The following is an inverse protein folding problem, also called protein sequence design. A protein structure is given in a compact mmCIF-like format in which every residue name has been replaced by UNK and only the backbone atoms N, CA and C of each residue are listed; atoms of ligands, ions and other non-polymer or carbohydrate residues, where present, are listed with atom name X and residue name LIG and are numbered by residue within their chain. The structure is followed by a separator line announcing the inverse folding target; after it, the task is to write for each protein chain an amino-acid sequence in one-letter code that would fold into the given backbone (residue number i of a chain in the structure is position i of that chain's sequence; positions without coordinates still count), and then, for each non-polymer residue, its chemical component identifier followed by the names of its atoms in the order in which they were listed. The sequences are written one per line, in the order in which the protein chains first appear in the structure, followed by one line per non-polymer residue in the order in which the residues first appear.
data_IF_406440602179
#
_entry.id   IF_406440602179
#
_cell.length_a   1.000
_cell.length_b   1.000
_cell.length_c   1.000
_cell.angle_alpha   90.00
_cell.angle_beta   90.00
_cell.angle_gamma   90.00
#
_symmetry.space_group_name_H-M   'P 1'
#
loop_
_entity.id
_entity.type
_entity.pdbx_description
1 polymer ?
#
# COMPACT_ATOMS: atom_id res chain seq x y z
N UNK A 1 14.51 24.24 -27.18
CA UNK A 1 13.34 23.72 -27.97
C UNK A 1 12.82 23.14 -27.43
N UNK A 2 11.76 22.50 -27.93
CA UNK A 2 10.06 21.98 -27.62
C UNK A 2 11.07 20.12 -26.98
N UNK A 3 11.87 19.46 -28.01
CA UNK A 3 12.40 18.60 -26.99
C UNK A 3 13.37 18.53 -25.67
N UNK A 4 14.11 19.75 -25.32
CA UNK A 4 14.71 19.71 -24.81
C UNK A 4 14.08 20.46 -23.56
N UNK A 5 12.71 20.99 -23.61
CA UNK A 5 11.59 20.94 -22.04
C UNK A 5 11.09 19.96 -22.23
N UNK A 6 10.80 19.11 -22.48
CA UNK A 6 10.21 17.37 -22.71
C UNK A 6 11.28 17.12 -22.01
N UNK A 7 12.65 16.76 -22.31
CA UNK A 7 13.47 16.26 -21.41
C UNK A 7 14.22 16.85 -19.88
N UNK A 8 13.53 18.15 -20.20
CA UNK A 8 13.79 18.54 -18.28
C UNK A 8 13.08 18.68 -17.86
N UNK A 9 11.69 17.76 -18.36
CA UNK A 9 10.59 17.34 -17.13
C UNK A 9 10.33 15.86 -16.96
N UNK A 10 11.64 15.17 -17.43
CA UNK A 10 11.91 13.72 -16.86
C UNK A 10 12.84 13.82 -15.48
N UNK A 11 12.56 12.94 -14.63
CA UNK A 11 13.27 12.73 -13.50
C UNK A 11 13.40 11.32 -13.16
N UNK A 12 14.63 11.11 -14.28
CA UNK A 12 14.77 9.22 -14.33
C UNK A 12 15.63 8.93 -12.92
N UNK A 13 16.73 10.22 -11.83
CA UNK A 13 17.50 10.14 -10.74
C UNK A 13 16.19 9.63 -9.74
N UNK A 14 15.15 10.35 -9.67
CA UNK A 14 13.88 10.37 -8.67
C UNK A 14 13.36 8.80 -8.72
N UNK A 15 12.93 8.65 -10.24
CA UNK A 15 12.02 7.19 -10.35
C UNK A 15 13.28 6.68 -9.96
N UNK A 16 14.48 6.25 -10.30
CA UNK A 16 15.56 4.92 -9.63
C UNK A 16 15.59 5.34 -7.79
N UNK A 17 15.31 6.41 -7.25
CA UNK A 17 15.34 6.31 -6.35
C UNK A 17 14.11 5.69 -5.28
N UNK A 18 12.61 5.67 -5.59
CA UNK A 18 11.68 5.39 -5.54
C UNK A 18 11.53 3.83 -5.85
N UNK A 19 12.02 3.80 -6.83
CA UNK A 19 12.45 2.18 -7.35
C UNK A 19 12.90 1.22 -5.85
N UNK A 20 14.08 2.03 -5.87
CA UNK A 20 15.08 1.46 -5.07
C UNK A 20 14.35 1.19 -3.38
N UNK A 21 13.26 2.20 -3.40
CA UNK A 21 12.84 2.26 -1.59
C UNK A 21 11.42 1.85 -1.59
N UNK A 22 10.41 2.14 -2.58
CA UNK A 22 9.04 1.17 -2.79
C UNK A 22 9.21 -0.10 -3.48
N UNK A 23 8.40 -0.78 -3.42
CA UNK A 23 7.96 -2.17 -4.17
C UNK A 23 6.72 -1.55 -5.17
N UNK A 24 6.10 -2.52 -5.77
CA UNK A 24 5.23 -2.38 -6.98
C UNK A 24 3.72 -1.89 -6.00
N UNK A 25 3.86 -2.25 -4.75
CA UNK A 25 2.54 -1.83 -3.62
C UNK A 25 2.71 -0.56 -2.88
N UNK A 26 3.76 -0.11 -2.82
CA UNK A 26 3.99 1.20 -2.18
C UNK A 26 4.74 0.74 -0.63
N UNK A 27 5.06 -0.10 -0.54
CA UNK A 27 5.43 -0.50 0.65
C UNK A 27 7.13 -0.46 0.71
N UNK A 28 7.79 0.02 1.66
CA UNK A 28 9.35 0.18 1.92
C UNK A 28 9.73 -1.16 1.86
N UNK A 29 11.03 -1.50 0.69
CA UNK A 29 11.10 -2.53 0.40
C UNK A 29 12.23 -2.78 1.99
N UNK A 30 12.96 -4.04 2.31
CA UNK A 30 13.78 -4.83 3.06
C UNK A 30 14.76 -4.28 2.80
N UNK A 31 15.50 -4.38 1.54
CA UNK A 31 16.72 -3.70 1.43
C UNK A 31 17.10 -2.18 0.94
N UNK A 32 15.90 -1.37 1.36
CA UNK A 32 15.77 0.36 1.24
C UNK A 32 16.76 0.95 1.94
N UNK A 33 17.28 0.55 3.46
CA UNK A 33 18.91 0.67 4.02
C UNK A 33 19.03 -0.38 4.31
N UNK A 34 20.18 -0.91 4.55
CA UNK A 34 21.36 -1.64 5.39
C UNK A 34 19.90 -1.82 6.84
N UNK A 35 20.29 -0.68 7.64
CA UNK A 35 19.97 -0.97 8.70
C UNK A 35 18.16 -1.44 8.62
N UNK A 36 17.54 -1.19 7.98
CA UNK A 36 15.92 -1.87 8.02
C UNK A 36 15.87 -3.31 7.47
N UNK A 37 16.87 -3.38 6.61
CA UNK A 37 17.27 -4.90 6.52
C UNK A 37 17.56 -5.82 7.51
N UNK A 38 18.28 -5.30 8.66
CA UNK A 38 18.96 -5.73 9.45
C UNK A 38 18.01 -5.69 10.75
N UNK A 39 17.35 -5.03 11.17
CA UNK A 39 16.05 -4.54 11.79
C UNK A 39 14.89 -5.98 11.60
N UNK A 40 14.34 -6.26 10.26
CA UNK A 40 13.53 -6.84 9.94
C UNK A 40 14.21 -8.32 9.96
N UNK A 41 15.51 -8.26 9.72
CA UNK A 41 15.53 -9.75 10.10
C UNK A 41 15.48 -10.31 11.49
N UNK A 42 16.25 -9.21 11.97
CA UNK A 42 16.12 -9.40 13.73
C UNK A 42 14.46 -10.07 14.05
N UNK A 43 13.79 -9.16 13.79
CA UNK A 43 12.08 -9.19 13.93
C UNK A 43 12.17 -11.00 13.56
N UNK A 44 12.22 -11.53 12.29
CA UNK A 44 11.71 -12.90 12.05
C UNK A 44 12.54 -13.33 12.70
N UNK A 45 13.85 -13.89 13.15
CA UNK A 45 14.41 -14.39 13.76
C UNK A 45 13.61 -14.57 15.45
N UNK A 46 13.68 -13.34 15.86
CA UNK A 46 12.93 -13.59 17.61
C UNK A 46 11.28 -13.65 16.82
N UNK A 47 10.63 -13.54 16.09
CA UNK A 47 9.07 -14.44 15.81
C UNK A 47 9.65 -16.19 15.92
N UNK A 48 10.49 -15.85 15.07
CA UNK A 48 10.67 -18.05 15.16
C UNK A 48 11.15 -18.08 16.68
N UNK A 49 11.93 -17.62 17.44
CA UNK A 49 12.35 -17.95 18.46
C UNK A 49 11.24 -18.10 19.67
N UNK A 50 10.22 -16.58 19.55
CA UNK A 50 9.22 -16.88 20.20
C UNK A 50 7.82 -17.91 19.89
N UNK A 51 7.62 -18.55 18.63
CA UNK A 51 6.85 -19.55 18.24
C UNK A 51 7.90 -21.02 18.26
N UNK A 52 8.53 -20.88 18.47
CA UNK A 52 9.33 -22.03 18.94
C UNK A 52 9.08 -22.52 20.39
N UNK A 53 9.43 -21.37 21.08
CA UNK A 53 9.58 -21.48 22.76
C UNK A 53 8.32 -21.39 23.50
N UNK A 54 6.94 -21.06 22.62
CA UNK A 54 5.42 -20.93 23.01
C UNK A 54 5.31 -22.34 22.66
N UNK A 55 5.40 -22.81 21.85
CA UNK A 55 5.63 -24.27 21.71
C UNK A 55 5.92 -25.33 22.50
N UNK A 56 7.13 -25.21 22.83
CA UNK A 56 7.61 -26.30 24.34
C UNK A 56 6.80 -26.20 25.22
N UNK A 57 6.39 -24.25 25.75
CA UNK A 57 5.51 -24.49 26.71
C UNK A 57 3.90 -25.27 26.70
N UNK A 58 3.83 -24.98 25.56
CA UNK A 58 2.22 -25.31 25.04
C UNK A 58 2.36 -26.90 25.48
N UNK A 59 3.69 -27.55 24.93
CA UNK A 59 3.68 -29.55 24.97
C UNK A 59 4.31 -29.71 26.70
N UNK A 60 4.72 -29.20 27.20
CA UNK A 60 5.07 -29.39 28.49
C UNK A 60 4.02 -28.99 29.40
N UNK A 61 2.82 -27.88 29.03
CA UNK A 61 2.01 -27.52 29.96
C UNK A 61 0.75 -29.06 29.41
N UNK A 62 0.96 -29.22 28.31
CA UNK A 62 -0.21 -30.37 27.66
C UNK A 62 0.02 -31.54 28.74
N UNK A 63 1.52 -31.96 28.91
CA UNK A 63 2.31 -33.44 29.26
C UNK A 63 1.52 -33.28 30.92
N UNK A 64 1.82 -31.91 31.33
CA UNK A 64 1.57 -31.79 32.62
C UNK A 64 0.16 -31.70 33.37
N UNK A 65 -0.66 -31.76 32.18
CA UNK A 65 -2.53 -31.75 32.51
C UNK A 65 -2.53 -30.32 33.12
N UNK A 66 -1.88 -29.41 33.02
CA UNK A 66 -1.90 -28.05 33.14
C UNK A 66 -3.26 -27.16 31.99
N UNK A 67 -2.95 -27.67 30.87
CA UNK A 67 -3.79 -27.30 29.52
C UNK A 67 -4.85 -28.49 29.20
N UNK A 68 -5.92 -28.10 28.43
CA UNK A 68 -6.41 -29.37 28.01
C UNK A 68 -5.72 -29.51 26.39
N UNK A 69 -5.79 -31.05 26.41
CA UNK A 69 -4.43 -31.67 24.71
C UNK A 69 -5.01 -31.38 23.99
N UNK A 70 -6.60 -30.51 23.71
CA UNK A 70 -6.50 -29.97 21.79
C UNK A 70 -6.34 -28.43 22.20
N UNK A 71 -6.00 -27.99 23.27
CA UNK A 71 -5.47 -26.76 23.35
C UNK A 71 -4.41 -26.27 22.45
N UNK A 72 -4.54 -25.21 21.76
CA UNK A 72 -3.85 -24.53 20.73
C UNK A 72 -3.39 -22.97 21.19
N UNK A 73 -2.10 -22.72 20.67
CA UNK A 73 -1.75 -21.09 20.84
C UNK A 73 -2.78 -20.20 20.16
N UNK A 74 -3.23 -18.91 20.69
CA UNK A 74 -4.26 -17.88 20.47
C UNK A 74 -3.62 -16.77 20.61
N UNK A 75 -4.15 -15.78 19.48
CA UNK A 75 -3.51 -14.57 19.55
C UNK A 75 -4.55 -13.92 20.41
N UNK A 76 -4.16 -12.80 21.64
CA UNK A 76 -4.95 -12.08 22.07
C UNK A 76 -4.27 -9.88 22.07
N UNK A 77 -5.12 -9.29 21.95
CA UNK A 77 -4.30 -8.32 22.26
C UNK A 77 -2.64 -7.74 21.20
N UNK A 78 -2.78 -8.88 20.11
CA UNK A 78 -1.33 -8.90 19.34
C UNK A 78 -0.44 -9.59 20.32
N UNK A 79 -0.95 -10.30 21.10
CA UNK A 79 0.34 -11.33 21.69
C UNK A 79 -0.04 -12.74 21.76
N UNK A 80 0.82 -13.92 21.36
CA UNK A 80 0.57 -15.05 21.70
C UNK A 80 0.45 -15.60 22.67
N UNK A 81 -0.89 -16.21 23.40
CA UNK A 81 -1.27 -16.77 24.63
C UNK A 81 -1.50 -18.33 24.17
N UNK A 82 -1.43 -18.96 25.78
CA UNK A 82 -2.10 -20.20 25.81
C UNK A 82 -3.66 -20.20 26.81
N UNK A 83 -4.52 -20.92 26.35
CA UNK A 83 -5.41 -21.18 27.24
C UNK A 83 -5.38 -22.05 27.87
N UNK A 84 -5.65 -21.82 28.84
CA UNK A 84 -5.93 -22.42 30.43
C UNK A 84 -6.78 -22.20 31.29
N UNK A 85 -7.53 -23.34 31.57
CA UNK A 85 -8.40 -23.59 32.63
C UNK A 85 -8.41 -22.81 33.80
N UNK A 86 -9.66 -22.40 34.21
CA UNK A 86 -9.73 -21.13 35.63
C UNK A 86 -9.21 -22.23 36.81
N UNK A 87 -8.91 -23.81 36.89
CA UNK A 87 -8.67 -24.12 37.99
C UNK A 87 -7.12 -24.41 37.89
N UNK A 88 -6.38 -24.28 36.68
CA UNK A 88 -5.09 -24.39 36.47
C UNK A 88 -4.34 -22.83 36.02
N UNK A 89 -5.19 -22.11 36.20
CA UNK A 89 -4.71 -20.62 35.78
C UNK A 89 -3.36 -20.44 36.93
N UNK A 90 -3.05 -20.64 37.85
CA UNK A 90 -1.97 -20.37 38.59
C UNK A 90 -0.67 -21.21 38.44
N UNK A 91 -1.14 -22.62 37.80
CA UNK A 91 0.34 -23.46 37.33
C UNK A 91 0.90 -23.45 36.14
N UNK A 92 0.20 -22.53 35.07
CA UNK A 92 1.13 -22.01 33.88
C UNK A 92 2.28 -20.46 34.87
N UNK A 93 2.76 -20.44 34.81
CA UNK A 93 3.72 -19.00 35.11
C UNK A 93 3.51 -18.07 34.27
N UNK A 94 3.03 -17.02 33.84
CA UNK A 94 2.82 -16.11 33.16
C UNK A 94 1.77 -14.95 33.28
N UNK A 95 1.23 -13.97 32.59
CA UNK A 95 0.62 -12.94 32.72
C UNK A 95 -0.89 -13.15 31.99
N UNK A 96 -2.32 -12.93 32.70
CA UNK A 96 -3.00 -13.09 31.60
C UNK A 96 -3.71 -12.15 31.71
N UNK A 97 -3.59 -12.50 29.86
CA UNK A 97 -4.23 -11.39 28.98
C UNK A 97 -5.69 -10.83 28.84
N UNK A 98 -6.29 -11.66 28.90
CA UNK A 98 -7.61 -12.15 28.44
C UNK A 98 -8.50 -13.42 29.61
N UNK A 99 -9.78 -13.12 29.76
CA UNK A 99 -10.66 -14.51 29.82
C UNK A 99 -11.71 -14.54 28.79
N UNK A 100 -12.10 -15.80 28.70
CA UNK A 100 -13.17 -15.94 28.47
C UNK A 100 -14.97 -15.85 28.96
N UNK A 101 -15.87 -14.95 28.11
CA UNK A 101 -16.98 -14.73 28.51
C UNK A 101 -17.59 -15.52 29.67
N UNK A 102 -17.05 -16.62 30.03
CA UNK A 102 -17.82 -17.37 30.69
C UNK A 102 -17.04 -17.61 32.27
N UNK A 103 -15.57 -17.42 32.04
CA UNK A 103 -14.27 -16.94 33.23
C UNK A 103 -14.01 -18.19 33.29
N UNK A 104 -14.22 -19.45 32.09
CA UNK A 104 -13.73 -20.93 32.21
C UNK A 104 -12.56 -20.78 31.88
N UNK A 105 -12.05 -20.08 30.97
CA UNK A 105 -10.97 -19.90 30.44
C UNK A 105 -10.01 -18.43 30.70
N UNK A 106 -8.57 -19.01 30.76
CA UNK A 106 -7.94 -17.40 30.77
C UNK A 106 -6.50 -17.72 29.97
N UNK A 107 -6.53 -16.86 29.36
CA UNK A 107 -5.12 -16.48 28.50
C UNK A 107 -3.94 -16.18 28.92
N UNK A 108 -3.00 -16.67 28.73
CA UNK A 108 -1.84 -16.44 29.57
C UNK A 108 -0.95 -16.23 28.21
N UNK A 109 -0.04 -15.16 28.77
CA UNK A 109 1.54 -14.98 28.35
C UNK A 109 2.52 -15.18 29.29
N UNK A 110 3.14 -16.76 28.53
CA UNK A 110 4.23 -17.61 29.38
C UNK A 110 5.48 -16.56 29.83
N UNK A 111 5.91 -16.21 30.75
CA UNK A 111 7.00 -15.74 31.37
C UNK A 111 8.04 -16.06 30.25
N UNK A 112 8.52 -16.96 30.04
CA UNK A 112 9.09 -17.23 29.05
C UNK A 112 9.61 -17.05 27.66
N UNK A 113 8.11 -16.34 27.24
CA UNK A 113 7.99 -15.54 25.54
C UNK A 113 8.44 -14.35 26.08
N UNK A 114 8.22 -13.42 27.60
CA UNK A 114 7.58 -11.84 27.65
C UNK A 114 8.92 -11.39 27.36
N UNK A 115 9.95 -11.61 27.26
CA UNK A 115 11.68 -10.96 27.44
C UNK A 115 11.52 -10.47 25.54
N UNK A 116 11.00 -12.08 24.99
CA UNK A 116 11.18 -11.96 23.47
C UNK A 116 9.96 -11.35 23.04
N UNK A 117 9.02 -11.27 23.38
CA UNK A 117 8.12 -9.86 22.93
C UNK A 117 8.39 -8.60 23.16
N UNK A 118 9.21 -8.33 24.44
CA UNK A 118 9.25 -7.19 24.88
C UNK A 118 10.31 -6.62 23.70
N UNK A 119 12.10 -7.24 24.00
CA UNK A 119 12.78 -7.17 22.41
C UNK A 119 11.76 -7.37 21.21
N UNK A 120 10.74 -7.89 20.54
CA UNK A 120 9.88 -7.51 18.99
C UNK A 120 9.41 -6.27 19.08
N UNK A 121 8.80 -5.89 20.42
CA UNK A 121 8.53 -4.86 20.21
C UNK A 121 9.29 -3.22 20.09
N UNK A 122 10.63 -3.32 20.54
CA UNK A 122 11.46 -2.54 20.69
C UNK A 122 11.84 -2.58 19.42
N UNK A 123 11.96 -3.92 18.83
CA UNK A 123 12.16 -4.29 16.60
C UNK A 123 11.58 -3.17 16.40
N UNK A 124 10.39 -3.45 15.98
CA UNK A 124 8.88 -2.84 15.53
C UNK A 124 9.27 -1.36 15.81
N UNK A 125 9.22 -0.44 17.27
CA UNK A 125 9.59 0.75 17.14
C UNK A 125 10.53 1.07 16.46
N UNK A 126 11.98 0.11 16.46
CA UNK A 126 12.81 0.87 15.87
C UNK A 126 12.85 0.66 13.70
N UNK A 127 12.08 -0.31 13.38
CA UNK A 127 11.19 -0.06 12.22
C UNK A 127 10.54 1.00 11.92
N UNK A 128 9.84 1.39 12.72
CA UNK A 128 8.76 2.52 12.50
C UNK A 128 9.84 3.38 12.05
N UNK A 129 10.97 3.70 13.11
CA UNK A 129 11.90 4.98 13.17
C UNK A 129 12.48 5.09 12.01
N UNK A 130 13.62 3.97 11.38
CA UNK A 130 13.86 3.26 10.20
C UNK A 130 13.02 4.28 9.20
N UNK A 131 12.04 3.57 9.08
CA UNK A 131 11.13 3.82 7.69
C UNK A 131 10.72 5.24 7.73
N UNK A 132 10.37 6.06 8.98
CA UNK A 132 10.23 7.27 9.12
C UNK A 132 11.27 8.24 8.37
N UNK A 133 12.67 7.68 8.37
CA UNK A 133 13.84 8.35 8.47
C UNK A 133 13.79 8.00 7.12
N UNK A 134 13.97 7.11 6.14
CA UNK A 134 13.94 6.79 4.69
C UNK A 134 13.10 7.18 4.08
N UNK A 135 12.01 7.59 4.47
CA UNK A 135 11.04 8.51 3.52
C UNK A 135 11.10 9.75 3.67
N UNK A 136 11.45 10.31 5.00
CA UNK A 136 11.92 11.56 5.09
C UNK A 136 13.08 12.28 4.21
N UNK A 137 13.84 11.58 4.43
CA UNK A 137 14.85 11.34 3.75
C UNK A 137 15.42 11.86 2.05
N UNK A 138 14.07 10.51 1.59
CA UNK A 138 13.78 10.70 0.57
C UNK A 138 12.92 12.40 0.17
N UNK A 139 11.87 12.46 0.93
CA UNK A 139 10.94 13.39 0.79
C UNK A 139 12.13 15.14 0.73
N UNK A 140 12.51 15.09 1.31
CA UNK A 140 13.59 16.32 1.89
C UNK A 140 14.23 16.22 0.11
N UNK A 141 14.57 15.51 -0.29
CA UNK A 141 15.76 15.07 -1.72
C UNK A 141 14.90 15.72 -2.88
N UNK A 142 13.36 15.05 -2.94
CA UNK A 142 12.87 15.88 -3.88
C UNK A 142 12.08 16.71 -4.15
N UNK A 143 12.49 17.73 -2.74
CA UNK A 143 11.70 18.95 -2.29
C UNK A 143 11.86 19.96 -3.14
N UNK A 144 13.04 20.40 -3.57
CA UNK A 144 13.21 21.10 -4.45
C UNK A 144 12.93 20.91 -6.06
N UNK A 145 12.56 19.61 -6.85
CA UNK A 145 11.90 19.50 -7.54
C UNK A 145 10.17 19.51 -7.33
N UNK A 146 9.80 19.76 -6.97
CA UNK A 146 8.30 19.63 -6.29
C UNK A 146 7.59 20.24 -7.30
N UNK A 147 7.90 21.56 -7.60
CA UNK A 147 7.21 22.60 -8.52
C UNK A 147 7.32 21.82 -9.98
N UNK A 148 8.54 21.85 -10.53
CA UNK A 148 8.58 20.66 -11.74
C UNK A 148 7.90 19.69 -11.57
N UNK A 149 7.66 18.98 -10.42
CA UNK A 149 7.01 17.49 -10.58
C UNK A 149 5.78 17.74 -11.07
N UNK A 150 5.14 18.82 -10.38
CA UNK A 150 3.48 19.77 -10.46
C UNK A 150 3.28 19.74 -11.63
N UNK A 151 4.08 20.72 -12.53
CA UNK A 151 4.14 21.40 -13.78
C UNK A 151 4.33 19.98 -14.57
N UNK A 152 4.91 19.34 -14.41
CA UNK A 152 4.71 18.18 -15.19
C UNK A 152 3.86 17.25 -15.18
N UNK A 153 2.36 17.64 -14.24
CA UNK A 153 1.54 16.80 -14.24
C UNK A 153 0.52 17.27 -15.36
N UNK A 154 0.93 19.01 -14.98
CA UNK A 154 0.12 19.63 -15.75
C UNK A 154 0.16 19.87 -17.23
N UNK A 155 1.00 19.70 -17.38
CA UNK A 155 1.65 19.32 -19.13
C UNK A 155 1.17 18.04 -19.67
N UNK A 156 1.66 16.72 -18.74
CA UNK A 156 0.75 15.41 -19.07
C UNK A 156 -0.83 15.90 -19.30
N UNK A 157 -1.61 16.56 -18.67
CA UNK A 157 -2.85 16.70 -18.62
C UNK A 157 -3.47 17.27 -19.85
N UNK A 158 -2.68 18.29 -20.20
CA UNK A 158 -3.24 19.10 -21.28
C UNK A 158 -2.40 18.09 -22.75
N UNK A 159 -1.64 17.90 -23.03
CA UNK A 159 -1.43 16.74 -23.71
C UNK A 159 -2.38 15.28 -23.96
N UNK A 160 -2.77 14.91 -23.12
CA UNK A 160 -3.74 13.92 -22.88
C UNK A 160 -5.08 14.58 -23.30
N UNK A 161 -5.23 15.87 -23.33
CA UNK A 161 -7.06 16.48 -23.28
C UNK A 161 -6.51 16.66 -25.15
N UNK A 162 -5.29 17.07 -25.55
CA UNK A 162 -5.10 17.57 -26.66
C UNK A 162 -5.33 16.45 -27.42
N UNK A 163 -4.83 15.53 -27.16
CA UNK A 163 -4.28 13.51 -28.03
C UNK A 163 -6.24 13.29 -27.67
N UNK A 164 -6.92 13.45 -26.86
CA UNK A 164 -8.27 12.57 -26.73
C UNK A 164 -9.01 13.55 -27.72
N UNK A 165 -8.65 15.13 -27.91
CA UNK A 165 -9.51 15.70 -28.76
C UNK A 165 -9.22 15.62 -30.34
N UNK A 166 -7.72 15.34 -30.61
CA UNK A 166 -7.59 15.29 -32.06
C UNK A 166 -8.01 13.90 -32.73
N UNK A 167 -7.97 12.57 -31.62
CA UNK A 167 -8.37 11.24 -31.74
C UNK A 167 -10.16 11.39 -32.00
N UNK A 168 -10.96 12.12 -31.11
CA UNK A 168 -12.45 12.49 -31.41
C UNK A 168 -12.72 12.98 -32.64
N UNK A 169 -11.70 14.13 -32.91
CA UNK A 169 -12.36 14.89 -34.00
C UNK A 169 -12.40 13.76 -35.07
N UNK A 170 -10.80 13.12 -35.41
CA UNK A 170 -10.25 11.89 -36.33
C UNK A 170 -11.39 10.75 -36.52
N UNK A 171 -11.69 10.37 -35.37
CA UNK A 171 -12.75 9.81 -35.76
C UNK A 171 -14.53 10.12 -36.07
N UNK A 172 -14.48 11.66 -35.58
CA UNK A 172 -16.14 11.65 -36.04
C UNK A 172 -15.72 13.07 -37.58
N UNK A 173 -14.53 12.86 -38.44
CA UNK A 173 -14.12 13.63 -39.80
C UNK A 173 -15.10 14.66 -39.23
N UNK A 174 -14.23 15.79 -38.25
CA UNK A 174 -14.15 16.54 -37.62
C UNK A 174 -13.40 17.87 -38.70
N UNK A 175 -13.30 18.67 -39.00
CA UNK A 175 -13.02 19.87 -40.07
C UNK A 175 -12.70 21.36 -38.48
N UNK A 176 -11.52 21.97 -38.66
CA UNK A 176 -11.40 23.55 -37.53
C UNK A 176 -12.52 24.55 -38.30
N UNK A 177 -12.79 24.85 -36.95
CA UNK A 177 -14.09 26.11 -37.29
C UNK A 177 -13.27 27.11 -37.67
N UNK A 178 -14.15 28.19 -38.63
CA UNK A 178 -13.40 29.37 -39.23
C UNK A 178 -13.82 30.42 -37.68
N UNK A 179 -13.56 31.17 -37.37
CA UNK A 179 -13.88 31.76 -36.26
C UNK A 179 -13.99 33.39 -36.91
N UNK A 180 -15.40 33.47 -36.48
CA UNK A 180 -16.00 34.79 -37.07
C UNK A 180 -15.93 36.07 -35.90
N UNK A 181 -16.20 37.45 -36.22
CA UNK A 181 -15.99 38.34 -35.78
C UNK A 181 -17.28 38.68 -35.41
N UNK A 182 -18.82 38.31 -36.19
CA UNK A 182 -20.07 38.90 -36.57
C UNK A 182 -20.45 37.46 -35.63
N UNK A 183 -21.76 38.23 -35.22
CA UNK A 183 -22.29 36.82 -33.89
C UNK A 183 -23.43 35.73 -34.79
N UNK A 184 -22.74 35.27 -36.09
CA UNK A 184 -23.74 34.49 -36.97
C UNK A 184 -22.60 33.40 -36.76
N UNK A 185 -23.99 32.33 -36.73
CA UNK A 185 -23.14 30.79 -36.58
C UNK A 185 -23.67 30.05 -38.03
N UNK A 186 -22.59 29.16 -38.86
CA UNK A 186 -23.12 29.16 -40.08
C UNK A 186 -22.81 27.72 -40.10
N UNK A 187 -23.36 26.66 -40.19
CA UNK A 187 -23.72 25.39 -40.13
C UNK A 187 -23.03 24.53 -41.39
N UNK A 188 -22.45 24.25 -42.10
CA UNK A 188 -22.53 23.17 -43.25
C UNK A 188 -22.30 21.40 -43.16
N UNK A 189 -23.23 21.08 -43.59
CA UNK A 189 -22.87 19.65 -43.58
C UNK A 189 -22.66 19.44 -41.97
N UNK A 190 -23.10 19.85 -41.29
CA UNK A 190 -23.60 19.56 -39.66
C UNK A 190 -23.69 17.87 -39.36
N UNK A 191 -23.34 17.28 -38.39
CA UNK A 191 -23.34 15.98 -37.97
C UNK A 191 -23.48 15.99 -36.50
N UNK A 192 -24.59 15.19 -35.99
CA UNK A 192 -24.86 15.05 -35.01
C UNK A 192 -23.69 14.24 -33.88
N UNK A 193 -22.80 14.07 -33.31
CA UNK A 193 -21.56 12.86 -33.06
C UNK A 193 -21.81 11.39 -32.10
N UNK A 194 -23.26 11.91 -31.88
CA UNK A 194 -23.58 10.58 -30.94
C UNK A 194 -24.58 10.24 -31.85
N UNK A 195 -25.41 10.97 -32.79
CA UNK A 195 -26.56 10.44 -33.74
C UNK A 195 -25.37 9.83 -34.65
N UNK A 196 -24.57 10.57 -34.95
CA UNK A 196 -23.34 9.67 -36.04
C UNK A 196 -22.76 7.93 -35.09
N UNK A 197 -22.75 8.06 -34.16
CA UNK A 197 -22.13 6.74 -33.71
C UNK A 197 -22.96 5.68 -33.33
N UNK A 198 -24.00 6.13 -33.02
CA UNK A 198 -25.39 5.27 -32.74
C UNK A 198 -25.84 4.73 -34.09
N UNK A 199 -26.15 5.37 -35.05
CA UNK A 199 -26.41 5.04 -36.70
C UNK A 199 -25.22 4.11 -37.08
N UNK A 200 -24.24 4.84 -36.89
CA UNK A 200 -23.01 3.89 -37.49
C UNK A 200 -23.49 2.05 -36.85
N UNK A 201 -22.82 2.23 -35.45
CA UNK A 201 -23.18 0.97 -34.87
C UNK A 201 -24.64 -0.04 -35.41
N UNK A 202 -25.55 0.77 -36.20
CA UNK A 202 -26.74 0.12 -36.18
C UNK A 202 -26.51 0.00 -37.97
N UNK A 203 -25.65 0.18 -38.41
CA UNK A 203 -25.25 -0.24 -39.72
C UNK A 203 -25.91 1.21 -40.70
N UNK A 204 -26.39 2.25 -40.33
CA UNK A 204 -27.33 3.09 -40.89
C UNK A 204 -25.74 4.32 -41.22
N UNK A 205 -26.21 5.44 -41.88
CA UNK A 205 -25.74 6.68 -42.25
C UNK A 205 -26.67 7.82 -41.58
N UNK A 206 -25.62 8.76 -41.12
CA UNK A 206 -26.52 10.07 -40.88
C UNK A 206 -26.52 11.17 -41.95
N UNK A 207 -27.35 11.40 -41.60
CA UNK A 207 -28.07 12.85 -42.90
C UNK A 207 -27.76 13.83 -41.90
N UNK A 208 -26.54 14.47 -42.75
CA UNK A 208 -25.95 15.87 -42.60
C UNK A 208 -27.47 17.15 -42.56
N UNK A 209 -27.00 18.24 -41.95
CA UNK A 209 -27.80 19.10 -41.67
C UNK A 209 -27.24 20.22 -42.67
#
# INVERSE_FOLDING_TARGET
SAASDVYKRQFPEIVQRIDGILDRFGQVKDNASPALQEIRRSIREREGQAAKRLQAVLSAAKGAGIVDADAQISIRDGKAVIPVSAGNKRKLNGFIHDESATGKTFYVEPVEVVEINNELRELEYAERREVVRILTEFTEAIRPDAGLIADSGDYLAEIDMLRAKGRWASENGCVRPILSTDDRLVLKNARHPLLQQTLRAAGREIVPL
#
